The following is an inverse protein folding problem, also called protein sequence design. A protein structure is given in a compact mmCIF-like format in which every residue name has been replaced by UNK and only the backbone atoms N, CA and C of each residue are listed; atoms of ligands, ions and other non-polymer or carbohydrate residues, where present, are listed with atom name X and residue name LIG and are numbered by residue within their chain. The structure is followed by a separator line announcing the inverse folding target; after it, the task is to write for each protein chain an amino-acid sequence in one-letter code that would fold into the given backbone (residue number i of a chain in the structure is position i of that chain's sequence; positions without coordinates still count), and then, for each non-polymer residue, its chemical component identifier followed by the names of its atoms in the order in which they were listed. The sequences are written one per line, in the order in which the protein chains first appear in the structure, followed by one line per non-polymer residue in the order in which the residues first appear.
data_IF_091858618614
#
_entry.id   IF_091858618614
#
_cell.length_a   1.000
_cell.length_b   1.000
_cell.length_c   1.000
_cell.angle_alpha   90.00
_cell.angle_beta   90.00
_cell.angle_gamma   90.00
#
_symmetry.space_group_name_H-M   'P 1'
#
loop_
_entity.id
_entity.type
_entity.pdbx_description
1 polymer ?
#
# COMPACT_ATOMS: atom_id res chain seq x y z
N UNK A 1 -1.20 0.93 26.97
CA UNK A 1 -0.42 0.56 26.15
C UNK A 1 -1.46 0.16 24.57
N UNK A 2 -1.69 1.19 23.49
CA UNK A 2 -2.30 1.40 22.41
C UNK A 2 -1.86 -0.01 21.71
N UNK A 3 -2.32 -1.12 21.28
CA UNK A 3 -2.30 -2.25 20.54
C UNK A 3 -2.80 -2.03 19.00
N UNK A 4 -1.78 -2.39 18.56
CA UNK A 4 -2.24 -1.68 17.34
C UNK A 4 -2.93 -3.48 16.30
N UNK A 5 -3.94 -3.16 15.78
CA UNK A 5 -4.83 -4.41 15.36
C UNK A 5 -4.52 -4.44 13.21
N UNK A 6 -4.90 -5.31 12.85
CA UNK A 6 -4.85 -5.73 11.60
C UNK A 6 -5.11 -4.84 10.91
N UNK A 7 -6.36 -4.00 10.70
CA UNK A 7 -6.87 -2.54 10.11
C UNK A 7 -5.66 -1.50 10.24
N UNK A 8 -5.19 -0.97 11.22
CA UNK A 8 -4.41 -0.40 11.61
C UNK A 8 -2.76 -0.68 10.96
N UNK A 9 -2.36 -1.86 10.80
CA UNK A 9 -0.95 -2.47 10.77
C UNK A 9 -1.32 -2.06 8.58
N UNK A 10 -2.72 -2.51 8.26
CA UNK A 10 -2.93 -2.48 6.83
C UNK A 10 -3.17 -0.93 6.78
N UNK A 11 -3.05 0.25 7.07
CA UNK A 11 -3.06 1.31 7.17
C UNK A 11 -1.95 1.58 6.94
N UNK A 12 -1.07 1.14 8.04
CA UNK A 12 0.50 1.48 8.02
C UNK A 12 1.28 1.46 6.99
N UNK A 13 0.86 0.20 5.68
CA UNK A 13 1.07 0.04 4.49
C UNK A 13 0.79 0.84 3.48
N UNK A 14 -0.59 1.10 3.74
CA UNK A 14 -1.03 2.40 2.65
C UNK A 14 -0.15 3.39 3.06
N UNK A 15 -0.11 3.98 3.63
CA UNK A 15 1.15 5.31 4.40
C UNK A 15 2.28 4.96 3.59
N UNK A 16 2.79 3.67 3.55
CA UNK A 16 4.16 3.46 3.38
C UNK A 16 4.39 3.50 1.61
N UNK A 17 3.18 3.07 1.13
CA UNK A 17 3.06 3.35 -0.43
C UNK A 17 2.98 4.65 -0.65
N UNK A 18 1.88 5.23 -0.36
CA UNK A 18 1.81 6.70 -0.54
C UNK A 18 2.61 7.77 -0.14
N UNK A 19 3.65 7.69 0.67
CA UNK A 19 4.12 8.67 1.25
C UNK A 19 5.55 8.48 1.62
N UNK A 20 5.94 7.52 1.54
CA UNK A 20 7.75 7.22 1.57
C UNK A 20 8.08 7.36 -0.04
N UNK A 21 9.07 8.75 0.36
CA UNK A 21 9.98 8.96 -0.69
C UNK A 21 10.43 7.31 -1.60
N UNK A 22 10.66 6.78 -2.12
CA UNK A 22 11.55 5.87 -3.15
C UNK A 22 12.79 6.93 -4.18
N UNK A 23 13.25 7.12 -3.57
CA UNK A 23 14.42 7.63 -4.02
C UNK A 23 15.15 7.01 -5.08
N UNK A 24 15.87 5.98 -4.82
CA UNK A 24 16.48 5.02 -5.92
C UNK A 24 16.15 3.98 -5.67
N UNK A 25 15.49 3.33 -4.47
CA UNK A 25 15.01 2.07 -4.20
C UNK A 25 13.57 1.60 -3.91
N UNK A 26 12.82 1.19 -4.32
CA UNK A 26 11.33 0.95 -3.92
C UNK A 26 11.20 -0.63 -3.34
N UNK A 27 10.56 -0.59 -2.27
CA UNK A 27 10.57 -1.98 -1.33
C UNK A 27 9.36 -2.57 -2.08
N UNK A 28 9.61 -3.74 -2.71
CA UNK A 28 9.09 -4.60 -3.38
C UNK A 28 7.76 -5.63 -2.07
N UNK A 29 8.64 -5.43 -0.78
CA UNK A 29 8.15 -5.62 0.47
C UNK A 29 6.48 -5.07 1.18
N UNK A 30 6.73 -3.74 1.10
CA UNK A 30 5.37 -3.13 1.10
C UNK A 30 4.54 -3.34 0.12
N UNK A 31 5.05 -3.58 -1.26
CA UNK A 31 3.64 -4.22 -1.98
C UNK A 31 3.23 -5.33 -1.72
N UNK A 32 4.04 -6.39 -1.31
CA UNK A 32 3.97 -7.62 -0.76
C UNK A 32 2.71 -7.95 0.33
N UNK A 33 3.07 -6.73 0.81
CA UNK A 33 2.17 -6.38 2.66
C UNK A 33 1.34 -5.92 2.05
N UNK A 34 0.84 -5.46 1.09
CA UNK A 34 -0.20 -5.36 0.84
C UNK A 34 -1.27 -5.64 -0.22
N UNK A 35 -0.92 -6.76 -1.05
CA UNK A 35 -1.66 -8.02 -1.43
C UNK A 35 -2.09 -9.29 -0.17
N UNK A 36 -1.36 -9.11 0.68
CA UNK A 36 -1.73 -9.75 1.64
C UNK A 36 -2.82 -9.43 2.30
N UNK A 37 -2.62 -7.83 2.85
CA UNK A 37 -3.92 -7.67 3.74
C UNK A 37 -5.24 -7.60 2.51
N UNK A 38 -4.90 -7.29 1.11
CA UNK A 38 -6.50 -7.15 0.40
C UNK A 38 -6.35 -9.02 0.53
N UNK A 39 -5.84 -9.74 -0.02
CA UNK A 39 -6.47 -11.07 0.10
C UNK A 39 -6.41 -11.63 1.23
N UNK A 40 -6.56 -11.20 2.27
CA UNK A 40 -6.91 -11.22 3.70
C UNK A 40 -8.54 -10.97 4.10
N UNK A 41 -8.39 -9.65 2.72
CA UNK A 41 -10.22 -9.13 3.51
C UNK A 41 -9.96 -8.00 4.50
N UNK A 42 -8.45 -7.35 4.81
CA UNK A 42 -8.75 -7.05 5.96
C UNK A 42 -9.04 -5.86 5.77
N UNK A 43 -10.30 -4.41 6.36
CA UNK A 43 -10.59 -3.25 5.59
C UNK A 43 -9.42 -2.50 6.59
N UNK A 44 -9.17 -1.46 6.07
CA UNK A 44 -8.50 -0.08 6.55
C UNK A 44 -9.34 0.30 7.36
N UNK A 45 -8.38 1.07 8.43
CA UNK A 45 -8.97 1.92 9.44
C UNK A 45 -8.66 3.52 9.16
N UNK A 46 -9.17 3.56 7.97
CA UNK A 46 -8.84 5.30 7.00
C UNK A 46 -8.37 6.31 8.02
N UNK A 47 -9.53 6.67 9.49
CA UNK A 47 -8.80 7.86 10.40
C UNK A 47 -7.67 7.43 10.76
N UNK A 48 -7.08 6.29 11.22
CA UNK A 48 -5.55 5.91 11.86
C UNK A 48 -4.57 6.15 10.57
N UNK A 49 -4.96 6.14 8.87
CA UNK A 49 -3.68 6.39 7.94
C UNK A 49 -4.06 7.95 7.80
N UNK A 50 -5.16 8.42 7.94
CA UNK A 50 -4.81 10.32 8.42
C UNK A 50 -3.88 10.74 9.15
N UNK A 51 -4.20 10.21 10.50
CA UNK A 51 -3.29 10.47 11.23
C UNK A 51 -2.10 10.25 11.30
N UNK A 52 -1.33 9.06 10.69
CA UNK A 52 -0.34 8.84 10.82
C UNK A 52 0.22 9.55 9.23
N UNK A 53 -0.51 10.17 8.57
CA UNK A 53 0.20 11.06 7.29
C UNK A 53 0.02 12.53 8.04
N UNK A 54 -0.72 12.83 8.85
CA UNK A 54 -0.43 14.18 9.63
C UNK A 54 1.17 13.98 10.64
N UNK A 55 0.82 13.09 11.43
CA UNK A 55 2.08 12.46 11.97
C UNK A 55 3.51 12.31 11.66
N UNK A 56 3.52 12.21 10.02
CA UNK A 56 4.63 11.92 9.24
C UNK A 56 4.76 13.21 8.43
N UNK A 57 4.49 14.04 8.62
CA UNK A 57 4.18 15.67 7.76
C UNK A 57 3.74 16.19 6.40
N UNK A 58 2.99 14.83 5.92
CA UNK A 58 2.15 14.74 5.07
C UNK A 58 0.47 14.98 5.12
N UNK A 59 -0.05 15.70 6.06
CA UNK A 59 -1.25 15.57 6.30
C UNK A 59 -1.63 16.64 5.45
N UNK A 60 -1.57 17.38 4.83
CA UNK A 60 -1.80 18.43 3.54
C UNK A 60 -1.87 17.21 1.88
N UNK A 61 -1.51 16.38 2.20
CA UNK A 61 -1.18 15.63 0.80
C UNK A 61 -2.03 14.27 1.39
N UNK A 62 -2.87 14.36 2.49
CA UNK A 62 -3.60 12.79 2.96
C UNK A 62 -5.01 13.64 2.97
N UNK A 63 -5.82 14.32 2.01
CA UNK A 63 -6.41 15.10 1.42
C UNK A 63 -7.67 14.15 1.28
N UNK A 64 -7.56 12.70 0.83
CA UNK A 64 -8.52 11.62 1.36
C UNK A 64 -9.50 11.55 1.83
N UNK A 65 -11.03 12.02 1.76
CA UNK A 65 -12.10 11.75 2.62
C UNK A 65 -12.68 10.10 2.39
N UNK A 66 -12.68 9.79 1.29
CA UNK A 66 -13.78 8.59 1.13
C UNK A 66 -12.47 7.75 0.75
N UNK A 67 -13.20 5.98 0.07
CA UNK A 67 -12.16 4.96 -0.03
C UNK A 67 -12.22 5.20 -1.25
N UNK A 68 -12.77 6.22 -2.38
CA UNK A 68 -12.75 5.95 -3.96
C UNK A 68 -11.38 7.24 -3.68
N UNK A 69 -11.43 8.48 -3.10
CA UNK A 69 -10.15 9.15 -3.05
C UNK A 69 -9.12 8.10 -2.51
N UNK A 70 -9.00 7.46 -1.39
CA UNK A 70 -7.84 6.74 -1.78
C UNK A 70 -7.10 5.65 -2.20
N UNK A 71 -8.32 5.18 -3.48
CA UNK A 71 -8.25 4.19 -4.22
C UNK A 71 -7.32 5.17 -5.33
N UNK A 72 -7.59 6.53 -6.03
CA UNK A 72 -7.42 7.43 -6.59
C UNK A 72 -5.92 7.72 -5.99
N UNK A 73 -5.57 8.13 -5.29
CA UNK A 73 -4.20 7.92 -4.58
C UNK A 73 -3.18 7.09 -5.31
N UNK A 74 -3.74 5.73 -4.69
CA UNK A 74 -3.10 4.64 -4.52
C UNK A 74 -3.07 4.51 -6.19
N UNK A 75 -3.70 4.68 -7.08
CA UNK A 75 -3.77 4.84 -8.47
C UNK A 75 -2.19 5.87 -9.26
N UNK A 76 -2.34 6.71 -8.90
CA UNK A 76 -1.36 8.10 -9.19
C UNK A 76 -0.01 7.18 -8.24
N UNK A 77 -0.13 6.42 -7.39
CA UNK A 77 1.55 6.17 -7.36
C UNK A 77 2.04 4.76 -7.89
N UNK A 78 0.77 3.63 -8.48
CA UNK A 78 1.25 2.75 -9.22
C UNK A 78 1.46 2.58 -10.32
N UNK A 79 1.28 4.09 -10.94
CA UNK A 79 1.48 4.30 -12.69
C UNK A 79 3.01 5.25 -12.37
N UNK A 80 3.44 5.09 -11.59
CA UNK A 80 4.58 5.82 -11.13
C UNK A 80 5.92 4.61 -10.94
N UNK A 81 5.49 3.67 -10.34
CA UNK A 81 5.93 2.47 -9.96
C UNK A 81 7.04 1.66 -10.88
N UNK A 82 7.86 1.96 -10.55
CA UNK A 82 8.76 0.55 -11.64
C UNK A 82 8.49 -0.72 -11.03
N UNK A 83 7.73 -1.60 -11.61
CA UNK A 83 7.54 -3.05 -11.30
C UNK A 83 8.55 -3.83 -11.07
N UNK A 84 9.54 -3.96 -12.22
CA UNK A 84 10.41 -4.92 -12.10
C UNK A 84 11.48 -4.47 -11.10
N UNK A 85 11.73 -3.09 -10.35
CA UNK A 85 12.33 -3.07 -9.36
C UNK A 85 11.70 -3.50 -8.02
N UNK A 86 10.58 -3.38 -7.98
CA UNK A 86 9.43 -3.96 -6.99
C UNK A 86 9.76 -5.55 -6.85
N UNK A 87 9.76 -6.23 -8.00
CA UNK A 87 9.64 -8.00 -8.07
C UNK A 87 11.05 -7.62 -7.42
N UNK A 88 12.47 -7.29 -8.12
CA UNK A 88 13.56 -7.87 -7.77
C UNK A 88 13.79 -7.57 -6.04
N UNK A 89 13.39 -6.55 -5.58
CA UNK A 89 13.72 -6.21 -4.14
C UNK A 89 13.23 -7.01 -3.42
N UNK A 90 12.09 -7.77 -3.65
CA UNK A 90 10.95 -9.14 -2.82
C UNK A 90 11.33 -10.72 -2.96
N UNK A 91 12.13 -10.36 -4.56
CA UNK A 91 12.46 -12.09 -4.90
C UNK A 91 13.12 -12.79 -3.75
N UNK A 92 13.81 -12.07 -2.85
CA UNK A 92 15.03 -12.89 -2.27
C UNK A 92 14.17 -13.35 -0.94
N UNK A 93 13.39 -12.87 -0.89
CA UNK A 93 12.65 -12.87 0.60
C UNK A 93 11.21 -13.94 -0.05
N UNK A 94 10.83 -14.65 -1.02
CA UNK A 94 9.50 -15.06 -1.11
C UNK A 94 10.22 -16.79 -1.70
N UNK A 95 9.03 -17.35 -1.57
CA UNK A 95 9.47 -18.98 -1.95
C UNK A 95 9.37 -19.04 -2.74
N UNK A 96 7.60 -18.84 -3.79
CA UNK A 96 7.31 -19.11 -4.73
C UNK A 96 7.17 -17.46 -5.68
N UNK A 97 8.01 -17.57 -6.53
CA UNK A 97 8.08 -16.42 -7.16
C UNK A 97 7.38 -15.64 -8.18
N UNK A 98 6.36 -16.59 -8.68
CA UNK A 98 4.92 -17.19 -9.61
C UNK A 98 4.33 -15.98 -9.06
N UNK A 99 4.23 -15.98 -7.19
CA UNK A 99 3.51 -15.07 -6.48
C UNK A 99 3.56 -13.20 -7.01
N UNK A 100 4.51 -13.21 -7.68
CA UNK A 100 4.85 -11.69 -8.30
C UNK A 100 4.98 -11.46 -9.65
N UNK A 101 5.23 -12.53 -10.26
CA UNK A 101 5.46 -12.91 -11.99
C UNK A 101 4.32 -11.65 -12.64
N UNK A 102 3.02 -11.46 -11.93
CA UNK A 102 1.90 -10.55 -12.66
C UNK A 102 2.06 -9.14 -12.13
N UNK A 103 2.63 -8.97 -11.30
CA UNK A 103 2.52 -7.58 -10.89
C UNK A 103 3.07 -6.71 -11.63
N UNK A 104 1.87 -5.38 -12.26
CA UNK A 104 2.32 -4.73 -13.00
C UNK A 104 1.12 -3.21 -12.40
N UNK A 105 0.96 -2.34 -13.07
CA UNK A 105 -0.06 -1.11 -12.72
C UNK A 105 -1.42 -1.87 -12.76
N UNK A 106 -2.07 -2.20 -13.81
CA UNK A 106 -3.03 -2.53 -14.13
C UNK A 106 -3.32 -3.99 -12.90
N UNK A 107 -2.79 -4.95 -12.52
CA UNK A 107 -2.63 -5.81 -11.53
C UNK A 107 -2.96 -5.17 -10.03
N UNK A 108 -1.73 -3.79 -9.56
CA UNK A 108 -2.21 -3.51 -8.61
C UNK A 108 -3.50 -2.53 -8.42
N UNK A 109 -3.94 -1.89 -9.94
CA UNK A 109 -5.32 -1.02 -9.66
C UNK A 109 -6.16 -2.02 -9.52
N UNK A 110 -6.70 -3.16 -10.09
CA UNK A 110 -7.32 -3.95 -10.27
C UNK A 110 -7.53 -4.94 -8.80
N UNK A 111 -6.59 -5.18 -8.07
CA UNK A 111 -6.67 -6.01 -6.74
C UNK A 111 -7.04 -4.33 -5.68
N UNK A 112 -6.93 -3.33 -5.64
CA UNK A 112 -7.38 -1.59 -4.62
C UNK A 112 -8.74 -1.88 -5.16
N UNK A 113 -9.54 -2.47 -5.84
CA UNK A 113 -11.10 -1.93 -5.57
C UNK A 113 -11.28 -2.65 -4.79
N UNK A 114 -10.85 -3.69 -4.35
CA UNK A 114 -11.03 -4.58 -3.47
C UNK A 114 -11.05 -3.74 -1.74
N UNK A 115 -9.97 -2.73 -1.71
CA UNK A 115 -10.37 -2.12 -0.23
C UNK A 115 -11.62 -1.90 -0.34
N UNK A 116 -11.44 -1.99 1.88
CA UNK A 116 -12.54 -1.80 2.39
C UNK A 116 -12.51 -0.84 3.61
N UNK A 117 -13.30 0.06 3.94
CA UNK A 117 -13.29 0.52 5.27
C UNK A 117 -13.46 0.30 6.19
N UNK A 118 -12.91 -0.09 7.80
CA UNK A 118 -13.34 -0.51 9.13
C UNK A 118 -14.05 0.36 9.77
#
# INVERSE_FOLDING_TARGET
MISLKQPDLFAGKIHALLFRKWKNRIKGRDFYDYVWYLKKGTPVRLNYLKEKALQSGHGTKASFQTVEDLKSELFKIFESVDFEKAKKDILPFIRDTKEVEFWNCDFFKQITEKIQIA
#
